data_IF_743840367851
#
_entry.id   IF_743840367851
#
_cell.length_a   1.000
_cell.length_b   1.000
_cell.length_c   1.000
_cell.angle_alpha   90.00
_cell.angle_beta   90.00
_cell.angle_gamma   90.00
#
_symmetry.space_group_name_H-M   'P 1'
#
loop_
_entity.id
_entity.type
_entity.pdbx_description
1 polymer ?
#
# COMPACT_ATOMS: atom_id res chain seq x y z
N UNK A 1 20.71 -9.41 8.62
CA UNK A 1 19.70 -8.05 8.30
C UNK A 1 19.01 -9.02 7.10
N UNK A 2 19.96 -8.58 5.64
CA UNK A 2 19.64 -8.98 4.43
C UNK A 2 19.16 -10.05 4.06
N UNK A 3 19.66 -11.61 4.71
CA UNK A 3 18.40 -12.54 4.18
C UNK A 3 17.25 -12.57 5.04
N UNK A 4 16.96 -12.11 6.31
CA UNK A 4 15.84 -12.03 6.24
C UNK A 4 14.77 -10.95 5.54
N UNK A 5 15.17 -9.89 5.25
CA UNK A 5 14.95 -9.11 4.14
C UNK A 5 14.71 -9.68 3.09
N UNK A 6 15.65 -10.15 2.23
CA UNK A 6 15.10 -11.00 1.14
C UNK A 6 14.18 -12.49 1.49
N UNK A 7 13.96 -12.95 2.69
CA UNK A 7 13.25 -13.84 2.73
C UNK A 7 11.90 -13.71 2.99
N UNK A 8 11.42 -12.38 3.18
CA UNK A 8 10.02 -11.58 3.59
C UNK A 8 9.85 -11.10 2.37
N UNK A 9 10.79 -10.40 1.14
CA UNK A 9 10.54 -10.16 0.29
C UNK A 9 9.44 -10.67 -1.07
N UNK A 10 10.55 -12.21 -0.41
CA UNK A 10 10.12 -13.33 -1.61
C UNK A 10 8.84 -13.42 -1.29
N UNK A 11 8.82 -13.85 0.08
CA UNK A 11 7.07 -14.26 0.57
C UNK A 11 6.08 -13.29 0.28
N UNK A 12 6.36 -12.03 0.49
CA UNK A 12 5.42 -10.56 -0.22
C UNK A 12 4.98 -11.27 -1.75
N UNK A 13 6.29 -11.52 -2.70
CA UNK A 13 5.97 -11.67 -3.81
C UNK A 13 5.36 -12.92 -4.21
N UNK A 14 5.46 -14.14 -3.49
CA UNK A 14 4.39 -15.11 -3.29
C UNK A 14 3.17 -15.11 -2.90
N UNK A 15 3.09 -13.98 -2.21
CA UNK A 15 1.39 -13.67 -1.66
C UNK A 15 0.84 -13.10 -2.37
N UNK A 16 1.29 -11.91 -3.16
CA UNK A 16 0.98 -11.07 -4.58
C UNK A 16 -0.55 -11.53 -5.31
N UNK A 17 -1.21 -11.38 -5.16
CA UNK A 17 -2.15 -11.46 -5.78
C UNK A 17 -2.06 -12.08 -7.74
N UNK A 18 -2.60 -13.21 -7.85
CA UNK A 18 -2.28 -13.70 -9.27
C UNK A 18 -3.32 -12.86 -10.06
N UNK A 19 -4.46 -12.80 -9.69
CA UNK A 19 -5.58 -12.05 -10.71
C UNK A 19 -6.20 -11.00 -10.27
N UNK A 20 -6.13 -10.16 -10.67
CA UNK A 20 -6.96 -9.01 -9.96
C UNK A 20 -8.22 -8.69 -9.65
N UNK A 21 -8.64 -9.55 -8.38
CA UNK A 21 -9.97 -9.65 -7.53
C UNK A 21 -10.06 -9.66 -6.38
N UNK A 22 -11.28 -8.92 -5.94
CA UNK A 22 -11.29 -8.92 -4.27
C UNK A 22 -11.34 -9.91 -3.54
N UNK A 23 -11.86 -11.37 -4.23
CA UNK A 23 -11.20 -12.41 -3.43
C UNK A 23 -9.98 -13.06 -3.48
N UNK A 24 -8.78 -12.62 -4.45
CA UNK A 24 -7.78 -12.64 -4.59
C UNK A 24 -6.74 -11.62 -2.99
N UNK A 25 -7.35 -10.30 -3.26
CA UNK A 25 -6.63 -9.38 -2.73
C UNK A 25 -7.14 -10.00 -1.00
N UNK A 26 -8.31 -10.19 -0.80
CA UNK A 26 -9.01 -10.49 0.61
C UNK A 26 -7.79 -12.05 1.17
N UNK A 27 -7.52 -13.36 -0.07
CA UNK A 27 -6.94 -14.11 0.66
C UNK A 27 -5.36 -13.68 0.82
N UNK A 28 -4.58 -12.79 0.22
CA UNK A 28 -3.41 -12.52 0.02
C UNK A 28 -3.57 -11.77 1.34
N UNK A 29 -4.10 -10.54 1.38
CA UNK A 29 -4.27 -10.04 3.03
C UNK A 29 -4.42 -10.83 4.27
N UNK A 30 -5.34 -11.64 4.10
CA UNK A 30 -5.50 -12.85 5.59
C UNK A 30 -3.81 -13.47 5.74
N UNK A 31 -3.26 -14.27 4.29
CA UNK A 31 -1.96 -14.97 4.89
C UNK A 31 -1.01 -13.93 4.59
N UNK A 32 -0.94 -12.68 4.46
CA UNK A 32 -0.09 -11.61 5.11
C UNK A 32 -0.10 -11.59 6.48
N UNK A 33 -1.23 -11.19 7.11
CA UNK A 33 -1.60 -11.20 8.62
C UNK A 33 -1.14 -12.31 9.20
N UNK A 34 -1.17 -13.32 8.36
CA UNK A 34 -0.51 -14.86 9.50
C UNK A 34 1.20 -14.71 9.14
N UNK A 35 1.64 -14.51 8.60
CA UNK A 35 3.29 -13.80 7.92
C UNK A 35 3.42 -13.19 8.94
N UNK A 36 3.07 -11.99 9.49
CA UNK A 36 3.17 -10.49 10.48
C UNK A 36 3.21 -11.52 11.55
N UNK A 37 2.01 -12.01 12.43
CA UNK A 37 1.91 -12.80 13.31
C UNK A 37 3.47 -13.67 13.47
N UNK A 38 3.35 -14.89 12.69
CA UNK A 38 4.44 -15.64 12.80
C UNK A 38 6.03 -15.07 12.76
N UNK A 39 6.31 -14.27 11.81
CA UNK A 39 7.73 -13.51 11.85
C UNK A 39 8.03 -12.29 13.00
N UNK A 40 6.72 -11.92 13.31
CA UNK A 40 6.97 -11.16 14.43
C UNK A 40 6.40 -11.28 15.89
N UNK A 41 6.28 -12.32 15.92
CA UNK A 41 5.36 -13.42 16.93
C UNK A 41 6.61 -12.94 18.55
N UNK A 42 7.61 -12.94 18.94
CA UNK A 42 8.49 -12.34 19.88
C UNK A 42 8.36 -11.02 19.98
N UNK A 43 8.04 -10.09 19.20
CA UNK A 43 7.63 -8.53 19.12
C UNK A 43 6.34 -8.03 19.98
N UNK A 44 5.41 -8.96 18.76
CA UNK A 44 4.00 -8.71 19.18
C UNK A 44 3.82 -9.76 20.57
N UNK A 45 4.62 -10.38 21.06
CA UNK A 45 4.36 -11.05 22.21
C UNK A 45 5.02 -9.79 23.66
N UNK A 46 5.89 -9.44 23.17
CA UNK A 46 6.50 -8.38 24.08
C UNK A 46 5.81 -7.03 24.24
N UNK A 47 5.25 -6.24 22.92
CA UNK A 47 4.27 -5.53 23.14
C UNK A 47 2.52 -5.71 23.51
N UNK A 48 2.15 -7.51 23.31
CA UNK A 48 0.77 -7.58 24.55
C UNK A 48 1.38 -7.53 25.79
N UNK A 49 2.90 -8.35 26.33
CA UNK A 49 2.81 -8.31 27.90
C UNK A 49 3.01 -7.15 28.52
N UNK A 50 3.50 -6.05 27.39
CA UNK A 50 3.54 -4.59 27.83
C UNK A 50 2.43 -4.12 28.20
N UNK A 51 1.54 -4.37 27.61
CA UNK A 51 0.06 -3.94 27.60
C UNK A 51 -0.85 -4.37 28.47
N UNK A 52 -0.49 -5.96 28.75
CA UNK A 52 -0.97 -6.71 29.77
C UNK A 52 -0.52 -6.65 31.06
N UNK A 53 0.49 -5.58 31.42
CA UNK A 53 1.16 -5.52 32.61
C UNK A 53 0.81 -3.93 32.93
N UNK A 54 0.70 -3.02 32.08
CA UNK A 54 -0.01 -1.74 32.17
C UNK A 54 -1.45 -1.79 31.42
N UNK A 55 -2.40 -2.11 32.59
CA UNK A 55 -3.87 -2.23 32.09
C UNK A 55 -4.23 -1.00 31.51
N UNK A 56 -3.88 -1.13 29.30
CA UNK A 56 -4.65 -0.20 28.49
C UNK A 56 -5.89 -0.15 28.01
N UNK A 57 -6.60 0.69 28.24
CA UNK A 57 -7.66 -0.09 27.30
C UNK A 57 -7.45 -0.37 25.68
N UNK A 58 -7.70 -1.26 24.83
CA UNK A 58 -7.70 -1.17 23.96
C UNK A 58 -7.37 0.10 22.51
N UNK A 59 -8.37 0.55 22.71
CA UNK A 59 -8.25 2.16 22.36
C UNK A 59 -7.16 3.08 22.51
N UNK A 60 -6.42 3.03 23.75
CA UNK A 60 -5.36 3.48 24.33
C UNK A 60 -4.24 2.97 23.35
N UNK A 61 -3.79 1.89 23.36
CA UNK A 61 -3.30 0.87 22.90
C UNK A 61 -3.46 1.45 21.46
N UNK A 62 -3.92 1.48 20.56
CA UNK A 62 -4.20 1.87 19.13
C UNK A 62 -3.60 3.14 19.34
N UNK A 63 -3.92 3.50 19.75
CA UNK A 63 -3.85 5.34 19.90
C UNK A 63 -1.73 5.65 19.92
N UNK A 64 -1.24 4.53 20.81
CA UNK A 64 0.40 4.40 21.02
C UNK A 64 0.70 3.76 19.59
N UNK A 65 0.20 2.53 19.22
CA UNK A 65 0.52 1.91 17.72
C UNK A 65 0.83 3.62 16.94
N UNK A 66 -0.66 3.89 16.39
CA UNK A 66 -0.58 5.04 15.48
C UNK A 66 0.35 5.94 15.91
N UNK A 67 0.46 6.72 17.26
CA UNK A 67 1.53 7.34 17.45
C UNK A 67 3.15 7.18 16.95
N UNK A 68 3.47 6.33 17.26
CA UNK A 68 4.64 5.56 16.45
C UNK A 68 4.66 5.19 15.21
N UNK A 69 3.78 4.97 14.08
CA UNK A 69 3.43 4.74 12.95
C UNK A 69 3.21 6.10 12.29
N UNK A 70 3.13 6.95 12.74
CA UNK A 70 2.66 8.24 11.87
C UNK A 70 3.40 8.90 11.05
N UNK A 71 4.52 8.95 12.14
CA UNK A 71 5.90 9.84 11.30
C UNK A 71 6.41 8.81 10.40
N UNK A 72 6.51 7.48 10.64
CA UNK A 72 7.10 6.80 9.39
C UNK A 72 5.94 6.61 7.97
N UNK A 73 4.91 7.30 8.23
CA UNK A 73 3.69 6.81 7.25
C UNK A 73 3.98 8.26 6.58
N UNK A 74 4.28 9.33 7.46
CA UNK A 74 4.87 10.71 6.96
C UNK A 74 5.86 10.79 6.01
N UNK A 75 6.93 10.13 6.18
CA UNK A 75 8.13 10.07 6.07
C UNK A 75 8.06 9.27 4.42
N UNK A 76 7.51 8.53 4.61
CA UNK A 76 7.05 7.64 3.37
C UNK A 76 6.32 7.86 2.40
N UNK A 77 5.08 8.88 3.17
CA UNK A 77 4.53 9.44 1.72
C UNK A 77 4.89 10.65 1.73
N UNK A 78 5.87 11.66 1.59
CA UNK A 78 6.99 12.75 1.18
C UNK A 78 7.88 11.72 0.03
N UNK A 79 8.25 10.60 0.74
CA UNK A 79 9.36 10.27 -0.59
C UNK A 79 8.25 9.90 -1.85
N UNK A 80 7.23 9.39 -1.48
CA UNK A 80 6.38 8.95 -2.79
C UNK A 80 5.97 10.53 -3.27
N UNK A 81 5.46 11.45 -3.01
CA UNK A 81 5.44 12.54 -3.42
C UNK A 81 6.28 12.80 -4.57
N UNK A 82 7.30 12.92 -3.74
CA UNK A 82 9.09 13.23 -4.22
C UNK A 82 8.91 12.34 -5.48
N UNK A 83 8.84 11.02 -5.61
CA UNK A 83 9.48 10.14 -6.31
C UNK A 83 8.54 10.26 -7.54
N UNK A 84 6.79 10.46 -7.35
CA UNK A 84 6.19 11.12 -8.33
C UNK A 84 6.70 12.75 -9.36
N UNK A 85 6.55 13.51 -8.20
CA UNK A 85 7.15 14.79 -8.91
C UNK A 85 8.57 14.57 -9.51
N UNK A 86 9.32 13.79 -9.44
CA UNK A 86 10.72 13.66 -10.17
C UNK A 86 10.25 12.40 -11.24
N UNK A 87 9.86 11.72 -11.44
CA UNK A 87 9.09 11.24 -12.32
C UNK A 87 8.48 11.72 -13.39
N UNK A 88 7.33 12.50 -13.26
CA UNK A 88 6.73 13.83 -13.74
C UNK A 88 7.78 14.82 -14.18
N UNK A 89 8.95 14.86 -13.79
CA UNK A 89 9.92 15.92 -14.11
C UNK A 89 10.98 15.10 -15.36
N UNK A 90 10.78 14.26 -15.33
CA UNK A 90 11.60 13.51 -16.27
C UNK A 90 10.84 13.26 -17.72
N UNK A 91 9.67 12.66 -17.41
CA UNK A 91 8.73 12.64 -18.98
C UNK A 91 8.41 14.62 -19.57
N UNK A 92 8.36 15.63 -18.48
CA UNK A 92 8.17 16.63 -19.03
C UNK A 92 9.65 16.78 -19.81
N UNK A 93 10.81 16.67 -19.33
CA UNK A 93 12.12 17.05 -20.25
C UNK A 93 12.11 15.92 -21.49
N UNK A 94 11.30 15.20 -21.82
CA UNK A 94 11.43 14.47 -22.92
C UNK A 94 11.91 13.06 -22.30
N UNK A 95 12.37 12.93 -21.27
CA UNK A 95 13.27 11.59 -20.91
C UNK A 95 12.63 10.09 -21.05
N UNK A 96 11.07 10.20 -20.79
CA UNK A 96 10.66 8.89 -21.51
C UNK A 96 10.12 8.83 -22.74
N UNK A 97 10.83 7.72 -22.85
CA UNK A 97 10.87 7.19 -24.25
C UNK A 97 9.11 6.95 -24.65
N UNK A 98 8.66 6.90 -26.04
CA UNK A 98 7.33 6.33 -25.89
C UNK A 98 7.55 5.03 -25.98
N UNK A 99 8.22 3.66 -25.85
CA UNK A 99 8.44 2.50 -25.63
C UNK A 99 8.26 2.09 -24.39
N UNK A 100 7.96 3.50 -23.32
CA UNK A 100 8.49 2.84 -21.85
C UNK A 100 6.93 4.06 -21.24
N UNK A 101 6.33 4.70 -22.31
CA UNK A 101 5.19 5.46 -21.99
C UNK A 101 3.94 4.38 -20.98
N UNK A 102 4.31 3.25 -21.17
CA UNK A 102 2.94 2.25 -20.67
C UNK A 102 3.75 1.85 -19.10
N UNK A 103 4.95 1.87 -18.78
CA UNK A 103 5.82 1.74 -17.64
C UNK A 103 5.38 3.02 -16.96
N UNK A 104 5.65 4.14 -17.60
CA UNK A 104 5.58 5.59 -16.55
C UNK A 104 4.33 5.56 -16.51
N UNK A 105 2.60 5.44 -16.93
CA UNK A 105 1.49 5.55 -16.34
C UNK A 105 1.36 4.27 -15.50
N UNK A 106 2.03 3.20 -15.45
CA UNK A 106 1.81 2.05 -14.43
C UNK A 106 2.60 2.88 -12.91
N UNK A 107 3.16 3.39 -13.32
CA UNK A 107 4.48 3.71 -12.07
C UNK A 107 3.82 5.38 -11.44
N UNK A 108 2.92 6.15 -12.53
CA UNK A 108 2.43 7.34 -11.62
C UNK A 108 1.36 6.55 -11.30
N UNK A 109 0.51 5.53 -11.79
CA UNK A 109 -1.01 5.33 -10.97
C UNK A 109 -0.80 4.99 -9.37
N UNK A 110 0.50 3.75 -9.80
CA UNK A 110 0.98 3.00 -8.54
C UNK A 110 1.53 4.00 -7.22
N UNK A 111 2.39 4.96 -7.23
CA UNK A 111 2.96 6.40 -6.76
C UNK A 111 1.69 7.32 -6.24
N UNK A 112 0.66 7.25 -6.73
CA UNK A 112 -0.76 8.36 -6.53
C UNK A 112 -1.61 7.05 -5.78
N UNK A 113 -2.14 6.43 -6.04
CA UNK A 113 -2.96 5.26 -5.00
C UNK A 113 -2.34 5.02 -3.41
N UNK A 114 -1.02 5.06 -3.98
CA UNK A 114 0.07 4.63 -2.60
C UNK A 114 0.26 6.20 -1.75
N UNK A 115 0.15 6.70 -2.29
CA UNK A 115 0.35 8.55 -1.63
C UNK A 115 -1.02 8.70 -0.84
N UNK A 116 -2.04 8.30 -1.76
CA UNK A 116 -3.62 8.81 -1.02
C UNK A 116 -4.09 7.58 -0.16
N UNK A 117 -3.55 6.09 0.00
CA UNK A 117 -3.95 5.29 1.45
C UNK A 117 -2.93 6.25 2.16
N UNK A 118 -2.02 5.92 2.48
CA UNK A 118 -1.13 7.08 3.15
C UNK A 118 -1.83 8.37 3.55
N UNK A 119 -2.20 9.22 2.81
CA UNK A 119 -3.11 10.09 3.23
C UNK A 119 -4.24 9.98 3.62
N UNK A 120 -4.76 9.41 3.42
CA UNK A 120 -6.41 9.00 4.15
C UNK A 120 -6.07 8.24 5.21
N UNK A 121 -4.66 7.55 5.82
CA UNK A 121 -4.50 7.11 6.97
C UNK A 121 -3.85 7.92 7.58
N UNK A 122 -3.33 9.51 7.62
CA UNK A 122 -3.06 10.44 7.96
C UNK A 122 -4.11 11.07 8.68
N UNK A 123 -4.88 11.54 7.71
CA UNK A 123 -5.91 12.44 7.93
C UNK A 123 -6.60 12.22 8.78
N UNK A 124 -7.39 10.66 8.95
CA UNK A 124 -8.24 9.84 9.87
C UNK A 124 -7.60 9.39 10.86
N UNK A 125 -6.65 9.02 10.87
CA UNK A 125 -6.03 8.18 12.24
C UNK A 125 -6.47 7.52 12.79
N UNK A 126 -6.93 6.30 11.85
CA UNK A 126 -8.08 5.24 12.33
C UNK A 126 -7.70 4.33 12.27
N UNK A 127 -7.34 3.62 13.11
CA UNK A 127 -7.07 1.93 12.88
C UNK A 127 -7.30 0.68 12.29
N UNK A 128 -9.10 1.43 12.21
CA UNK A 128 -10.09 0.34 11.45
C UNK A 128 -9.90 0.74 9.84
N UNK A 129 -9.85 2.09 9.28
CA UNK A 129 -9.65 2.19 7.89
C UNK A 129 -7.81 1.93 7.84
N UNK A 130 -6.77 2.18 8.57
CA UNK A 130 -5.34 1.88 7.72
C UNK A 130 -5.76 0.34 7.99
N UNK A 131 -5.84 -0.58 8.31
CA UNK A 131 -6.63 -2.11 8.55
C UNK A 131 -6.95 -2.34 7.18
N UNK A 132 -7.79 -1.65 6.82
CA UNK A 132 -8.56 -1.66 5.62
C UNK A 132 -7.69 -1.31 4.14
N UNK A 133 -6.87 -0.25 4.40
CA UNK A 133 -5.96 -0.05 2.97
C UNK A 133 -4.71 -0.12 3.00
N UNK A 134 -3.97 -0.66 4.24
CA UNK A 134 -2.68 -0.55 4.36
C UNK A 134 -1.97 -1.65 3.54
N UNK A 135 -2.89 -3.05 3.97
CA UNK A 135 -2.53 -4.12 2.79
C UNK A 135 -2.56 -3.70 1.69
N UNK A 136 -3.60 -2.98 1.16
CA UNK A 136 -3.37 -2.75 -0.40
C UNK A 136 -1.86 -1.89 -0.71
N UNK A 137 -1.51 -1.43 -0.13
CA UNK A 137 -0.37 -0.18 0.20
C UNK A 137 0.73 -1.05 0.12
N UNK A 138 0.98 -2.23 0.06
CA UNK A 138 2.10 -3.31 0.61
C UNK A 138 1.89 -4.22 -0.67
N UNK A 139 0.76 -4.58 -0.70
CA UNK A 139 0.43 -5.78 -2.42
C UNK A 139 0.52 -5.31 -3.29
N UNK A 140 0.42 -4.11 -3.46
CA UNK A 140 0.64 -3.35 -5.09
C UNK A 140 1.66 -3.50 -5.85
N UNK A 141 2.72 -2.92 -4.89
CA UNK A 141 4.37 -2.86 -5.36
C UNK A 141 4.16 -4.04 -5.43
N UNK A 142 4.18 -5.42 -4.59
CA UNK A 142 4.23 -6.67 -4.80
C UNK A 142 3.64 -7.17 -6.32
N UNK A 143 2.55 -7.28 -6.51
CA UNK A 143 1.90 -7.25 -7.59
C UNK A 143 2.40 -6.58 -9.28
N UNK A 144 2.96 -5.29 -8.78
CA UNK A 144 3.50 -4.65 -9.78
C UNK A 144 4.90 -5.58 -10.30
N UNK A 145 5.40 -5.83 -9.12
CA UNK A 145 6.57 -6.68 -9.65
C UNK A 145 6.71 -8.00 -10.13
N UNK A 146 5.60 -9.18 -9.61
CA UNK A 146 5.45 -10.01 -9.82
C UNK A 146 4.60 -10.18 -11.62
N UNK A 147 3.92 -8.92 -12.00
CA UNK A 147 3.57 -8.96 -13.18
C UNK A 147 5.09 -8.70 -14.18
N UNK A 148 5.55 -8.06 -13.37
CA UNK A 148 7.41 -7.81 -14.56
C UNK A 148 7.92 -9.13 -14.17
N UNK A 149 8.29 -9.64 -12.97
CA UNK A 149 8.91 -11.09 -13.52
C UNK A 149 8.79 -12.02 -14.14
N UNK A 150 7.63 -11.72 -13.97
CA UNK A 150 6.53 -12.67 -15.04
C UNK A 150 6.51 -12.75 -16.21
N UNK A 151 7.25 -11.32 -17.34
CA UNK A 151 6.70 -11.28 -18.27
C UNK A 151 5.72 -11.01 -19.18
N UNK A 152 4.61 -10.94 -17.56
CA UNK A 152 3.08 -10.65 -17.92
C UNK A 152 2.75 -9.41 -18.90
N UNK A 153 1.51 -9.40 -19.56
CA UNK A 153 1.30 -8.01 -19.97
C UNK A 153 0.88 -6.96 -18.66
N UNK A 154 1.34 -5.31 -18.95
CA UNK A 154 1.13 -4.96 -17.85
C UNK A 154 -0.58 -4.17 -17.77
N UNK A 155 -1.16 -4.56 -18.69
CA UNK A 155 -2.43 -4.37 -18.71
C UNK A 155 -3.25 -4.57 -17.74
N UNK A 156 -2.58 -6.11 -17.39
CA UNK A 156 -3.49 -6.89 -15.98
C UNK A 156 -3.39 -5.90 -14.79
N UNK A 157 -2.48 -4.98 -14.97
CA UNK A 157 -2.63 -3.91 -13.70
C UNK A 157 -3.92 -2.91 -13.55
N UNK A 158 -4.41 -2.52 -14.56
CA UNK A 158 -5.43 -1.68 -14.87
C UNK A 158 -6.78 -2.11 -13.77
N UNK A 159 -7.14 -3.49 -13.94
CA UNK A 159 -8.25 -3.91 -12.90
C UNK A 159 -7.35 -3.80 -11.46
N UNK A 160 -6.04 -4.06 -11.10
CA UNK A 160 -5.63 -3.54 -9.66
C UNK A 160 -5.99 -2.36 -9.50
N UNK A 161 -5.55 -1.55 -10.29
CA UNK A 161 -6.18 -0.13 -9.75
C UNK A 161 -7.43 0.46 -9.47
N UNK A 162 -8.23 -0.16 -10.51
CA UNK A 162 -9.66 0.09 -10.16
C UNK A 162 -10.11 -0.35 -9.01
N UNK A 163 -9.40 -1.79 -8.85
CA UNK A 163 -10.36 -2.44 -7.55
C UNK A 163 -9.35 -1.48 -6.25
N UNK A 164 -8.49 -0.92 -6.15
CA UNK A 164 -7.90 -0.21 -5.71
C UNK A 164 -8.21 0.90 -5.00
N UNK A 165 -8.81 2.19 -6.07
CA UNK A 165 -9.50 2.87 -6.06
C UNK A 165 -11.03 2.84 -5.92
N UNK A 166 -11.69 1.61 -6.02
CA UNK A 166 -12.91 1.63 -5.22
C UNK A 166 -13.20 1.01 -3.56
N UNK A 167 -11.77 0.34 -3.27
CA UNK A 167 -11.56 0.48 -2.19
C UNK A 167 -11.57 1.47 -1.40
N UNK A 168 -10.53 2.81 -2.12
CA UNK A 168 -10.60 3.85 -1.23
C UNK A 168 -11.55 4.46 -1.12
N UNK A 169 -12.15 4.64 -2.34
CA UNK A 169 -14.01 5.35 -2.18
C UNK A 169 -14.85 4.22 -1.04
N UNK A 170 -14.87 3.39 -1.13
CA UNK A 170 -15.64 3.11 0.26
C UNK A 170 -15.57 3.07 1.12
N UNK A 171 -13.36 3.37 2.01
CA UNK A 171 -13.33 3.56 3.05
C UNK A 171 -13.50 5.15 3.66
N UNK A 172 -13.25 6.02 2.17
CA UNK A 172 -13.30 6.97 2.26
C UNK A 172 -13.63 7.73 1.37
N UNK A 173 -14.94 8.05 1.42
CA UNK A 173 -15.85 8.20 0.03
C UNK A 173 -15.73 10.04 -0.20
N UNK A 174 -15.41 11.25 0.64
CA UNK A 174 -15.29 12.04 0.57
C UNK A 174 -13.58 12.88 1.08
N UNK A 175 -12.56 12.56 0.42
CA UNK A 175 -11.28 12.44 0.93
C UNK A 175 -11.04 13.62 1.32
N UNK A 176 -10.42 14.89 2.06
CA UNK A 176 -9.65 16.40 1.98
C UNK A 176 -9.16 16.19 1.60
N UNK A 177 -7.66 15.41 1.74
CA UNK A 177 -6.32 15.13 1.33
C UNK A 177 -6.27 14.42 -0.15
N UNK A 178 -7.12 14.09 -0.70
CA UNK A 178 -6.57 12.93 -1.97
C UNK A 178 -7.37 14.21 -3.58
N UNK A 179 -7.11 13.56 -4.50
CA UNK A 179 -7.19 14.18 -6.03
C UNK A 179 -8.69 13.36 -5.92
N UNK A 180 -9.98 13.41 -5.93
CA UNK A 180 -10.92 13.04 -6.09
C UNK A 180 -11.09 12.70 -7.87
N UNK A 181 -10.70 13.62 -8.48
CA UNK A 181 -10.45 13.58 -9.63
C UNK A 181 -9.57 12.31 -10.82
N UNK A 182 -8.78 12.25 -10.01
CA UNK A 182 -8.03 10.98 -10.45
C UNK A 182 -8.70 9.63 -10.17
N UNK A 183 -8.95 9.20 -9.12
CA UNK A 183 -10.10 8.37 -8.67
C UNK A 183 -10.85 8.04 -9.84
N UNK A 184 -11.57 9.20 -9.86
CA UNK A 184 -12.81 9.23 -10.76
C UNK A 184 -12.53 8.88 -12.19
N UNK A 185 -11.40 9.16 -12.44
CA UNK A 185 -10.39 8.63 -14.17
C UNK A 185 -10.49 7.25 -13.81
N UNK A 186 -9.88 6.36 -12.76
CA UNK A 186 -9.67 5.20 -12.43
C UNK A 186 -10.91 4.26 -12.77
N UNK A 187 -11.99 5.07 -12.41
CA UNK A 187 -13.24 4.51 -12.30
C UNK A 187 -13.78 4.64 -13.72
N UNK A 188 -13.82 5.40 -14.38
CA UNK A 188 -14.59 5.30 -15.85
C UNK A 188 -13.88 4.70 -16.50
N UNK A 189 -12.45 4.33 -16.72
CA UNK A 189 -12.11 3.33 -17.59
C UNK A 189 -11.16 2.15 -17.27
#
# INVERSE_FOLDING_TARGET
MKEKEDVLFKKLLELAPDVPSEEAYTRAMEELSKILEIEFQEDLSKMINIADNEIYPVEELQEKILNILIPHFVEVKQKIDNDAKALWEKALRGEIKIKDIEKFEIMDKSLFLGSNILGIILETRDFEVMNKLLPYFVLLPARIMKVIFNNKDLSELQEDFKLIARKIKEVHPQPTTVDDYFLEELLEK
#
